data_IF_218587908712
#
_entry.id   IF_218587908712
#
_cell.length_a   1.000
_cell.length_b   1.000
_cell.length_c   1.000
_cell.angle_alpha   90.00
_cell.angle_beta   90.00
_cell.angle_gamma   90.00
#
_symmetry.space_group_name_H-M   'P 1'
#
loop_
_entity.id
_entity.type
_entity.pdbx_description
1 polymer ?
#
# COMPACT_ATOMS: atom_id res chain seq x y z
N UNK A 1 -27.45 -15.29 -3.79
CA UNK A 1 -25.92 -14.47 -4.13
C UNK A 1 -25.16 -14.69 -3.03
N UNK A 2 -23.65 -15.60 -3.37
CA UNK A 2 -23.14 -15.58 -2.47
C UNK A 2 -22.28 -14.39 -2.54
N UNK A 3 -22.07 -14.27 -0.94
CA UNK A 3 -21.40 -12.97 -0.13
C UNK A 3 -19.89 -13.10 -0.77
N UNK A 4 -19.46 -12.16 -1.71
CA UNK A 4 -18.38 -12.17 -2.00
C UNK A 4 -17.39 -11.71 -0.75
N UNK A 5 -15.96 -12.13 -0.67
CA UNK A 5 -14.98 -12.43 0.36
C UNK A 5 -14.82 -10.37 0.49
N UNK A 6 -15.16 -10.16 2.07
CA UNK A 6 -14.96 -8.93 2.52
C UNK A 6 -13.64 -7.80 2.08
N UNK A 7 -14.34 -6.40 1.53
CA UNK A 7 -13.22 -5.51 1.23
C UNK A 7 -11.85 -5.30 1.90
N UNK A 8 -11.49 -6.01 1.80
CA UNK A 8 -9.73 -5.35 2.70
C UNK A 8 -9.73 -4.26 2.34
N UNK A 9 -8.97 -3.81 4.19
CA UNK A 9 -8.57 -2.32 4.16
C UNK A 9 -7.18 -2.32 4.42
N UNK A 10 -6.11 -1.33 3.32
CA UNK A 10 -4.67 -1.46 3.75
C UNK A 10 -4.47 0.25 3.85
N UNK A 11 -3.92 0.25 5.05
CA UNK A 11 -3.15 1.37 5.97
C UNK A 11 -2.11 1.94 4.83
N UNK A 12 -2.58 3.18 3.77
CA UNK A 12 -1.46 3.75 3.20
C UNK A 12 -0.43 4.09 3.79
N UNK A 13 0.93 3.72 3.33
CA UNK A 13 1.95 4.15 4.07
C UNK A 13 2.35 3.93 6.10
N UNK A 14 1.26 2.89 5.89
CA UNK A 14 0.80 3.43 7.47
C UNK A 14 -0.58 3.88 7.69
N UNK A 15 -0.63 3.70 9.01
CA UNK A 15 -1.79 4.71 9.14
C UNK A 15 -1.04 6.34 9.26
N UNK A 16 -1.13 6.78 8.24
CA UNK A 16 -0.32 7.79 7.77
C UNK A 16 -1.58 9.43 8.10
N UNK A 17 -2.51 9.38 8.27
CA UNK A 17 -3.95 10.33 8.67
C UNK A 17 -3.40 10.38 10.46
N UNK A 18 -2.97 9.56 11.05
CA UNK A 18 -2.05 9.97 12.25
C UNK A 18 -0.85 9.87 12.44
N UNK A 19 -0.05 9.65 12.18
CA UNK A 19 0.98 8.60 12.21
C UNK A 19 2.08 9.69 11.31
N UNK A 20 3.24 10.17 10.90
CA UNK A 20 3.96 10.05 10.08
C UNK A 20 4.43 8.91 8.62
N UNK A 21 4.19 9.09 7.77
CA UNK A 21 3.90 8.17 6.56
C UNK A 21 5.49 7.55 6.60
N UNK A 22 5.37 6.10 6.55
CA UNK A 22 6.61 5.33 6.24
C UNK A 22 7.21 5.00 7.82
N UNK A 23 6.54 4.92 8.66
CA UNK A 23 7.74 5.04 9.80
C UNK A 23 6.80 3.97 10.57
N UNK A 24 7.88 3.33 11.29
CA UNK A 24 7.63 2.20 12.87
C UNK A 24 5.89 2.89 13.32
N UNK A 25 5.97 4.10 13.54
CA UNK A 25 4.70 4.53 14.63
C UNK A 25 3.38 4.21 13.58
N UNK A 26 3.94 4.62 12.31
CA UNK A 26 2.55 4.60 11.72
C UNK A 26 1.97 3.11 11.35
N UNK A 27 2.82 2.62 11.34
CA UNK A 27 2.70 0.47 11.07
C UNK A 27 2.25 -0.09 12.41
N UNK A 28 3.00 0.20 13.60
CA UNK A 28 1.97 0.41 14.97
C UNK A 28 0.72 0.65 14.99
N UNK A 29 0.40 1.98 14.28
CA UNK A 29 -1.27 2.39 14.20
C UNK A 29 -2.24 1.52 13.22
N UNK A 30 -1.58 1.39 12.20
CA UNK A 30 -2.10 0.61 11.39
C UNK A 30 -2.36 -0.77 12.34
N UNK A 31 -1.32 -1.58 12.92
CA UNK A 31 -1.45 -2.80 13.69
C UNK A 31 -2.81 -2.57 15.03
N UNK A 32 -2.76 -1.71 15.06
CA UNK A 32 -3.64 -0.97 16.43
C UNK A 32 -4.97 -0.77 16.12
N UNK A 33 -5.24 -0.40 15.11
CA UNK A 33 -6.66 -0.69 14.74
C UNK A 33 -6.87 -1.42 13.48
N UNK A 34 -6.36 -2.92 13.75
CA UNK A 34 -6.71 -3.68 13.14
C UNK A 34 -7.08 -3.62 11.69
N UNK A 35 -6.04 -2.82 10.39
CA UNK A 35 -5.97 -3.17 9.37
C UNK A 35 -5.60 -4.21 8.80
N UNK A 36 -6.31 -4.53 7.97
CA UNK A 36 -5.73 -6.19 7.68
C UNK A 36 -4.45 -6.23 6.58
N UNK A 37 -4.36 -5.00 6.00
CA UNK A 37 -3.05 -4.57 5.41
C UNK A 37 -2.07 -3.56 5.65
N UNK A 38 -0.63 -3.20 5.61
CA UNK A 38 -0.61 -2.12 5.69
C UNK A 38 0.56 -1.44 4.48
N UNK A 39 0.58 -0.44 3.49
CA UNK A 39 1.45 -0.83 2.15
C UNK A 39 2.03 0.43 2.98
N UNK A 40 3.86 0.28 2.04
CA UNK A 40 4.93 1.04 2.34
C UNK A 40 5.15 0.67 1.19
N UNK A 41 6.11 2.06 0.73
CA UNK A 41 7.28 2.48 -0.30
C UNK A 41 8.72 1.93 -0.42
N UNK A 42 9.42 1.23 -0.60
CA UNK A 42 10.47 1.25 -0.56
C UNK A 42 11.63 1.62 -1.42
N UNK A 43 13.23 1.86 -1.46
CA UNK A 43 14.21 2.76 -2.06
C UNK A 43 15.57 1.85 -1.98
N UNK A 44 16.63 1.89 -2.95
CA UNK A 44 17.88 1.89 -2.02
C UNK A 44 18.75 2.87 -1.92
N UNK A 45 19.36 2.90 -1.31
CA UNK A 45 20.65 3.90 -0.53
C UNK A 45 21.80 3.43 -1.44
N UNK A 46 22.94 4.52 -1.60
CA UNK A 46 24.01 4.15 -2.28
C UNK A 46 25.14 3.03 -1.53
N UNK A 47 24.55 2.82 -0.67
CA UNK A 47 25.40 1.68 0.14
C UNK A 47 24.63 -0.19 0.09
N UNK A 48 23.56 0.23 -0.69
CA UNK A 48 22.42 -0.73 -0.72
C UNK A 48 21.56 -1.51 0.14
N UNK A 49 21.84 0.00 0.98
CA UNK A 49 20.43 -0.72 2.48
C UNK A 49 19.01 -0.26 1.72
N UNK A 50 17.81 -1.29 2.03
CA UNK A 50 16.22 -1.08 1.70
C UNK A 50 15.54 0.16 2.76
N UNK A 51 15.61 0.70 2.37
CA UNK A 51 14.63 2.06 3.42
C UNK A 51 13.34 2.01 2.88
N UNK A 52 12.61 2.39 3.89
CA UNK A 52 10.70 3.13 3.38
C UNK A 52 10.90 4.78 3.62
N UNK A 53 10.60 4.47 2.69
CA UNK A 53 10.44 6.20 1.98
C UNK A 53 10.17 6.48 0.76
N UNK A 54 9.01 7.79 0.38
CA UNK A 54 7.91 7.27 -0.46
C UNK A 54 8.93 8.63 -1.60
N UNK A 55 9.75 9.19 -1.08
CA UNK A 55 9.84 10.16 -2.33
C UNK A 55 11.47 10.09 -2.27
N UNK A 56 12.13 9.97 -3.88
CA UNK A 56 13.31 10.19 -4.14
C UNK A 56 14.35 10.92 -3.33
N UNK A 57 14.00 11.97 -3.36
CA UNK A 57 14.99 13.45 -2.34
C UNK A 57 13.82 13.56 -1.04
N UNK A 58 14.85 13.45 -0.21
CA UNK A 58 15.10 12.92 1.05
C UNK A 58 14.23 14.34 2.21
N UNK A 59 14.24 15.33 1.38
CA UNK A 59 13.89 17.18 2.10
C UNK A 59 12.54 17.26 2.73
N UNK A 60 11.71 16.53 1.96
CA UNK A 60 10.11 17.09 2.70
C UNK A 60 9.93 16.50 3.67
N UNK A 61 10.65 15.38 4.36
CA UNK A 61 10.06 14.58 5.61
C UNK A 61 11.47 14.39 6.42
N UNK A 62 12.71 15.10 6.20
CA UNK A 62 13.97 14.92 6.87
C UNK A 62 14.41 16.31 6.56
N UNK A 63 13.92 17.10 6.05
CA UNK A 63 14.70 18.31 5.33
C UNK A 63 16.61 18.23 4.78
N UNK A 64 16.94 17.15 4.64
CA UNK A 64 18.08 16.87 3.51
C UNK A 64 17.81 16.62 2.10
N UNK A 65 18.36 18.30 1.49
CA UNK A 65 17.96 17.96 -0.35
C UNK A 65 19.24 17.18 -0.89
N UNK A 66 18.67 15.53 -0.52
CA UNK A 66 19.94 14.54 -1.18
C UNK A 66 18.35 13.76 -1.94
N UNK A 67 18.80 13.12 -3.39
CA UNK A 67 18.09 11.67 -3.23
C UNK A 67 19.24 10.15 -2.54
N UNK A 68 17.74 9.30 -2.69
CA UNK A 68 17.95 8.10 -1.28
C UNK A 68 19.47 7.45 -2.33
N UNK A 69 19.36 6.96 -3.66
CA UNK A 69 20.51 6.72 -4.24
C UNK A 69 21.78 7.14 -3.76
N UNK A 70 21.67 8.90 -3.31
CA UNK A 70 23.12 9.58 -3.32
C UNK A 70 23.52 9.36 -1.79
N UNK A 71 23.25 8.83 -1.07
CA UNK A 71 23.45 8.86 0.13
C UNK A 71 23.18 7.71 0.91
N UNK A 72 24.28 7.48 1.87
CA UNK A 72 24.34 6.01 2.67
C UNK A 72 23.78 5.67 3.73
N UNK A 73 23.15 4.69 4.16
CA UNK A 73 22.39 4.58 5.21
C UNK A 73 23.09 4.93 6.79
N UNK A 74 24.22 5.02 6.81
CA UNK A 74 25.29 5.62 7.76
C UNK A 74 24.73 7.50 7.97
N UNK A 75 24.74 7.71 6.68
CA UNK A 75 24.58 9.27 6.78
C UNK A 75 23.34 9.62 7.08
N UNK A 76 21.87 8.93 6.98
CA UNK A 76 20.60 9.50 7.11
C UNK A 76 19.76 8.57 8.01
N UNK A 77 20.77 7.06 8.90
CA UNK A 77 19.81 6.62 9.56
C UNK A 77 19.41 7.33 10.88
N UNK A 78 20.03 8.49 11.09
CA UNK A 78 19.84 9.79 12.88
C UNK A 78 19.08 10.57 12.11
N UNK A 79 18.52 10.69 10.38
CA UNK A 79 17.84 12.35 10.53
C UNK A 79 16.51 11.74 11.30
N UNK A 80 16.13 13.19 11.70
CA UNK A 80 14.39 13.23 12.01
C UNK A 80 13.60 13.13 11.03
N UNK A 81 12.58 12.47 11.05
CA UNK A 81 11.64 11.69 9.78
C UNK A 81 10.29 12.06 10.55
N UNK A 82 10.06 13.00 11.44
CA UNK A 82 9.12 12.87 11.93
C UNK A 82 8.59 13.99 12.41
N UNK A 83 9.29 15.40 12.52
CA UNK A 83 9.22 16.71 13.46
C UNK A 83 7.81 17.08 11.94
N UNK A 84 7.89 17.19 10.40
CA UNK A 84 7.39 17.60 9.56
C UNK A 84 5.81 17.52 9.80
N UNK A 85 5.40 15.57 10.22
CA UNK A 85 4.09 15.98 10.69
C UNK A 85 3.52 16.72 11.88
N UNK A 86 4.50 16.46 12.79
CA UNK A 86 4.39 16.75 14.74
C UNK A 86 5.50 16.97 15.28
N UNK A 87 5.76 17.81 15.86
CA UNK A 87 6.87 17.97 16.67
C UNK A 87 7.30 16.39 17.94
N UNK A 88 5.83 16.35 18.37
CA UNK A 88 6.24 14.75 19.36
C UNK A 88 7.09 13.56 18.13
N UNK A 89 6.77 13.65 17.20
CA UNK A 89 7.43 12.94 16.43
C UNK A 89 9.34 13.11 16.21
N UNK A 90 9.34 13.86 16.62
CA UNK A 90 10.95 14.27 16.12
C UNK A 90 12.32 13.37 16.50
N UNK A 91 11.84 12.08 17.07
CA UNK A 91 12.89 10.94 17.35
C UNK A 91 12.54 10.04 16.31
N UNK A 92 11.34 10.15 15.33
CA UNK A 92 11.36 9.21 15.00
C UNK A 92 12.41 9.33 13.57
N UNK A 93 13.04 7.98 12.78
CA UNK A 93 13.50 7.73 11.73
C UNK A 93 13.30 7.22 10.49
N UNK A 94 14.13 7.75 9.48
CA UNK A 94 13.95 6.21 8.42
C UNK A 94 13.37 4.97 9.10
N UNK A 95 12.85 4.46 8.49
CA UNK A 95 12.84 2.63 8.97
C UNK A 95 13.52 2.23 8.17
N UNK A 96 14.54 1.17 8.11
CA UNK A 96 15.08 0.29 6.77
C UNK A 96 13.59 -0.86 6.69
N UNK A 97 13.03 -1.37 5.48
CA UNK A 97 12.37 -2.48 5.04
C UNK A 97 12.44 -3.67 6.92
N UNK A 98 13.96 -4.35 6.35
CA UNK A 98 13.82 -4.95 8.02
C UNK A 98 13.32 -4.99 9.04
N UNK A 99 13.33 -3.58 9.81
CA UNK A 99 13.02 -3.12 10.80
C UNK A 99 11.46 -3.24 10.55
N UNK A 100 10.87 -2.88 9.98
CA UNK A 100 9.35 -2.93 9.48
C UNK A 100 8.54 -4.38 9.20
N UNK A 101 9.84 -5.20 8.63
CA UNK A 101 9.23 -6.70 8.64
C UNK A 101 9.12 -7.27 10.05
N UNK A 102 9.78 -6.77 10.93
CA UNK A 102 9.95 -7.43 12.44
C UNK A 102 8.68 -6.65 13.23
N UNK A 103 8.79 -6.03 12.85
CA UNK A 103 7.14 -4.91 13.65
C UNK A 103 5.84 -5.48 12.94
N UNK A 104 5.94 -6.10 11.69
CA UNK A 104 4.30 -6.07 10.99
C UNK A 104 4.17 -7.70 10.90
N UNK A 105 5.36 -8.48 11.29
CA UNK A 105 5.15 -10.26 10.72
C UNK A 105 4.31 -11.00 12.08
N UNK A 106 3.16 -11.20 11.45
CA UNK A 106 2.39 -12.31 12.06
C UNK A 106 1.03 -11.14 12.79
N UNK A 107 1.16 -9.65 12.13
CA UNK A 107 0.27 -8.68 12.93
C UNK A 107 -0.33 -8.18 11.86
N UNK A 108 -0.04 -8.20 10.43
CA UNK A 108 -0.49 -7.42 9.90
C UNK A 108 0.23 -8.06 8.12
N UNK A 109 -0.93 -7.61 7.25
CA UNK A 109 -0.19 -8.32 5.79
C UNK A 109 0.42 -7.02 4.93
N UNK A 110 1.34 -7.25 4.65
CA UNK A 110 1.92 -5.78 3.73
C UNK A 110 1.76 -5.65 1.86
N UNK A 111 1.63 -4.41 1.52
CA UNK A 111 1.90 -4.56 0.35
C UNK A 111 2.78 -3.38 0.11
N UNK A 112 4.19 -3.74 -0.61
CA UNK A 112 5.43 -3.26 -0.71
C UNK A 112 5.62 -3.02 -2.06
N UNK A 113 5.53 -1.57 -2.05
CA UNK A 113 5.48 -0.72 -3.29
C UNK A 113 7.53 -0.47 -3.48
N UNK A 114 8.31 -1.21 -4.33
CA UNK A 114 9.44 -1.19 -5.15
C UNK A 114 9.55 0.17 -5.70
N UNK A 115 9.89 1.07 -5.95
CA UNK A 115 10.39 2.79 -6.53
C UNK A 115 11.68 2.95 -6.88
N UNK A 116 12.10 1.69 -7.71
CA UNK A 116 13.30 2.15 -8.38
C UNK A 116 13.98 3.53 -8.99
N UNK A 117 15.34 4.00 -8.66
CA UNK A 117 15.51 5.05 -8.99
C UNK A 117 16.09 4.95 -10.18
N UNK A 118 16.67 3.63 -10.82
CA UNK A 118 17.30 3.28 -12.09
C UNK A 118 18.73 3.53 -11.89
N UNK A 119 19.55 3.70 -10.52
CA UNK A 119 20.82 3.43 -9.98
C UNK A 119 20.87 2.55 -8.64
N UNK A 120 19.69 1.38 -8.58
CA UNK A 120 19.65 0.30 -7.92
C UNK A 120 20.89 -0.76 -7.99
N UNK A 121 21.13 -1.62 -7.15
CA UNK A 121 22.16 -2.26 -7.42
C UNK A 121 21.47 -3.47 -7.77
N UNK A 122 20.25 -3.94 -7.01
CA UNK A 122 20.03 -5.18 -6.37
C UNK A 122 18.52 -5.11 -5.56
N UNK A 123 18.06 -3.97 -5.47
CA UNK A 123 16.60 -3.80 -4.89
C UNK A 123 15.71 -5.07 -4.72
N UNK A 124 15.54 -5.18 -6.15
CA UNK A 124 14.27 -6.57 -6.11
C UNK A 124 14.76 -7.64 -5.52
N UNK A 125 16.06 -8.57 -5.60
CA UNK A 125 16.45 -9.37 -4.45
C UNK A 125 16.89 -9.20 -3.49
N UNK A 126 17.16 -7.84 -3.19
CA UNK A 126 17.13 -7.92 -1.69
C UNK A 126 15.46 -7.80 -0.69
N UNK A 127 14.67 -7.45 -1.26
CA UNK A 127 13.36 -7.30 -0.60
C UNK A 127 12.93 -8.91 -0.72
N UNK A 128 12.95 -10.03 -1.97
CA UNK A 128 13.13 -10.86 -2.08
C UNK A 128 13.44 -11.98 -0.90
N UNK A 129 14.74 -11.31 -0.85
CA UNK A 129 15.23 -12.07 0.13
C UNK A 129 15.22 -11.98 1.61
N UNK A 130 14.74 -10.23 2.25
CA UNK A 130 14.21 -10.10 3.44
C UNK A 130 12.93 -10.98 3.42
N UNK A 131 11.87 -10.60 2.70
CA UNK A 131 10.45 -11.33 2.92
C UNK A 131 10.94 -13.04 3.28
N UNK A 132 11.89 -13.95 2.22
CA UNK A 132 12.43 -15.13 2.75
C UNK A 132 12.70 -15.31 4.08
N UNK A 133 13.98 -14.22 4.42
CA UNK A 133 14.03 -14.13 5.58
C UNK A 133 13.43 -14.28 7.18
N UNK A 134 12.26 -13.62 6.65
CA UNK A 134 11.20 -13.29 7.46
C UNK A 134 10.05 -14.28 8.13
N UNK A 135 9.92 -14.94 6.24
CA UNK A 135 8.97 -16.29 6.42
C UNK A 135 7.67 -15.27 6.37
N UNK A 136 7.62 -14.03 5.13
CA UNK A 136 6.51 -12.89 4.98
C UNK A 136 6.09 -13.34 3.54
N UNK A 137 6.34 -14.30 2.72
CA UNK A 137 6.35 -14.16 1.44
C UNK A 137 4.60 -14.39 0.97
N UNK A 138 4.07 -15.12 1.88
CA UNK A 138 2.95 -15.31 1.74
C UNK A 138 1.47 -14.54 2.20
N UNK A 139 2.46 -13.33 3.12
CA UNK A 139 1.56 -12.46 3.33
C UNK A 139 2.30 -11.16 3.23
N UNK A 140 2.94 -10.83 2.15
CA UNK A 140 3.36 -9.50 1.54
C UNK A 140 2.64 -10.22 -0.16
N UNK A 141 2.44 -8.60 -0.96
CA UNK A 141 2.41 -8.00 -2.24
C UNK A 141 3.11 -7.78 -2.59
N UNK A 142 3.83 -7.71 -3.73
CA UNK A 142 5.25 -6.47 -4.34
C UNK A 142 4.14 -5.90 -5.01
N UNK A 143 4.69 -4.64 -4.66
CA UNK A 143 3.50 -3.80 -6.24
C UNK A 143 4.95 -2.94 -6.74
N UNK A 144 4.76 -2.45 -7.70
CA UNK A 144 5.33 -1.05 -8.66
C UNK A 144 4.73 -0.74 -9.78
N UNK A 145 4.99 0.55 -10.40
CA UNK A 145 4.92 1.22 -11.24
C UNK A 145 5.79 0.87 -12.28
N UNK A 146 6.92 -0.06 -12.51
CA UNK A 146 7.42 -0.48 -13.04
C UNK A 146 7.70 -2.20 -13.66
N UNK A 147 7.14 -2.40 -14.41
CA UNK A 147 6.68 -3.81 -14.81
C UNK A 147 7.69 -4.66 -14.61
N UNK A 148 9.20 -4.37 -15.12
CA UNK A 148 10.62 -4.86 -14.76
C UNK A 148 10.68 -5.37 -13.66
N UNK A 149 10.31 -4.59 -12.69
CA UNK A 149 10.57 -5.09 -11.38
C UNK A 149 9.49 -6.02 -10.98
N UNK A 150 8.41 -6.38 -11.01
CA UNK A 150 7.15 -7.40 -10.91
C UNK A 150 7.97 -8.85 -11.47
N UNK A 151 8.69 -8.52 -12.71
CA UNK A 151 9.63 -9.62 -13.57
C UNK A 151 10.76 -10.07 -12.42
N UNK A 152 11.90 -9.19 -12.29
CA UNK A 152 13.07 -9.38 -11.41
C UNK A 152 12.39 -10.33 -9.95
N UNK A 153 11.62 -9.70 -9.06
CA UNK A 153 10.79 -9.94 -8.28
C UNK A 153 10.80 -11.40 -8.16
N UNK A 154 9.55 -11.92 -9.65
CA UNK A 154 9.48 -13.28 -10.06
C UNK A 154 10.55 -14.12 -10.21
N UNK A 155 11.53 -13.46 -11.11
CA UNK A 155 12.61 -14.11 -11.34
C UNK A 155 13.20 -14.63 -9.98
N UNK A 156 13.34 -13.49 -8.80
CA UNK A 156 14.10 -13.87 -7.31
C UNK A 156 13.69 -14.48 -6.22
N UNK A 157 12.02 -15.27 -6.95
CA UNK A 157 11.09 -15.87 -5.77
C UNK A 157 9.47 -16.03 -6.63
N UNK A 158 9.23 -16.73 -7.29
CA UNK A 158 8.05 -16.74 -7.92
C UNK A 158 6.63 -17.08 -6.87
N UNK A 159 6.90 -17.33 -5.84
CA UNK A 159 6.10 -17.45 -4.78
C UNK A 159 5.59 -16.87 -4.57
N UNK A 160 6.26 -14.92 -4.79
CA UNK A 160 5.41 -13.95 -3.68
C UNK A 160 4.77 -13.00 -5.14
N UNK A 161 3.29 -12.71 -4.53
CA UNK A 161 2.35 -12.34 -4.61
C UNK A 161 3.01 -10.86 -5.61
N UNK A 162 2.31 -10.78 -6.46
CA UNK A 162 3.02 -9.36 -7.18
C UNK A 162 1.88 -8.38 -7.60
N UNK A 163 1.58 -6.96 -7.90
CA UNK A 163 0.55 -5.86 -8.00
C UNK A 163 1.16 -5.40 -9.11
N UNK A 164 0.65 -4.78 -10.15
CA UNK A 164 1.30 -3.90 -11.25
C UNK A 164 0.56 -2.23 -10.95
N UNK A 165 1.18 -1.59 -10.36
CA UNK A 165 0.73 -0.07 -10.10
C UNK A 165 0.07 0.49 -11.90
N UNK A 166 -0.76 0.64 -11.95
CA UNK A 166 -1.39 1.43 -12.96
C UNK A 166 -2.10 2.39 -12.98
N UNK A 167 -2.01 4.06 -13.82
CA UNK A 167 -2.66 4.59 -14.05
C UNK A 167 -3.96 5.26 -14.70
N UNK A 168 -3.67 3.85 -16.04
CA UNK A 168 -4.21 3.47 -17.20
C UNK A 168 -5.34 2.25 -17.28
N UNK A 169 -6.73 2.62 -17.23
CA UNK A 169 -7.62 1.42 -17.61
C UNK A 169 -7.78 1.43 -19.21
N UNK A 170 -6.68 1.33 -20.12
CA UNK A 170 -7.47 0.25 -21.10
C UNK A 170 -5.77 -0.10 -21.77
N UNK A 171 -6.27 -0.97 -22.32
CA UNK A 171 -5.17 -1.96 -22.80
C UNK A 171 -5.95 -3.56 -22.69
N UNK A 172 -4.74 -4.30 -22.84
CA UNK A 172 -4.92 -5.69 -22.97
C UNK A 172 -3.92 -6.13 -21.43
N UNK A 173 -4.31 -5.26 -20.43
CA UNK A 173 -3.66 -5.45 -18.81
C UNK A 173 -4.14 -7.20 -18.95
N UNK A 174 -4.82 -7.47 -18.81
CA UNK A 174 -5.34 -8.98 -18.15
C UNK A 174 -4.32 -10.11 -18.65
N UNK A 175 -3.05 -9.86 -19.33
CA UNK A 175 -2.06 -10.89 -20.21
C UNK A 175 -1.02 -10.45 -19.37
N UNK A 176 -1.05 -9.41 -18.15
CA UNK A 176 0.31 -9.62 -17.88
C UNK A 176 0.70 -10.71 -16.79
N UNK A 177 1.98 -11.30 -17.11
CA UNK A 177 2.94 -12.74 -16.87
C UNK A 177 2.63 -12.55 -15.16
N UNK A 178 4.00 -11.32 -15.23
CA UNK A 178 4.28 -11.41 -14.18
C UNK A 178 3.23 -10.02 -12.54
N UNK A 179 2.21 -10.51 -12.90
CA UNK A 179 1.33 -9.09 -12.28
C UNK A 179 0.19 -10.31 -11.80
N UNK A 180 -0.01 -10.55 -10.75
CA UNK A 180 -1.01 -11.06 -9.88
C UNK A 180 -2.31 -10.46 -9.68
N UNK A 181 -1.78 -8.83 -9.70
CA UNK A 181 -2.99 -8.20 -9.40
C UNK A 181 -2.71 -6.70 -10.04
N UNK A 182 -3.88 -6.01 -9.66
CA UNK A 182 -3.26 -4.32 -10.27
C UNK A 182 -4.04 -3.56 -9.09
N UNK A 183 -2.93 -2.62 -9.17
CA UNK A 183 -3.41 -1.40 -7.78
C UNK A 183 -3.58 -0.18 -9.16
N UNK A 184 -4.57 -0.06 -8.77
CA UNK A 184 -5.85 1.32 -9.69
C UNK A 184 -5.73 2.61 -9.22
N UNK A 185 -5.64 3.92 -9.33
CA UNK A 185 -5.90 5.08 -9.16
C UNK A 185 -7.69 5.16 -8.91
N UNK A 186 -8.29 5.37 -7.81
CA UNK A 186 -9.45 5.46 -7.38
C UNK A 186 -10.46 6.03 -8.53
N UNK A 187 -10.02 6.90 -9.08
CA UNK A 187 -10.68 7.87 -10.39
C UNK A 187 -10.44 7.37 -11.33
N UNK A 188 -10.06 6.68 -12.19
CA UNK A 188 -9.83 5.73 -13.05
C UNK A 188 -10.16 4.58 -13.28
N UNK A 189 -10.49 4.01 -11.91
CA UNK A 189 -11.53 3.13 -11.56
C UNK A 189 -12.48 2.47 -12.37
N UNK A 190 -13.09 1.74 -13.24
CA UNK A 190 -14.45 0.90 -13.97
C UNK A 190 -15.06 -0.06 -13.37
N UNK A 191 -16.56 -0.02 -13.30
CA UNK A 191 -17.16 -1.65 -13.15
C UNK A 191 -16.31 -2.85 -14.82
N UNK A 192 -16.20 -2.07 -15.95
CA UNK A 192 -15.33 -3.01 -16.79
C UNK A 192 -14.21 -3.66 -16.20
N UNK A 193 -13.53 -2.55 -15.95
CA UNK A 193 -11.87 -2.96 -15.80
C UNK A 193 -12.23 -3.85 -14.38
N UNK A 194 -12.67 -3.88 -13.13
CA UNK A 194 -13.15 -4.71 -12.57
C UNK A 194 -13.72 -6.18 -12.78
N UNK A 195 -14.48 -6.27 -13.65
CA UNK A 195 -14.69 -7.64 -14.24
C UNK A 195 -14.00 -8.28 -14.76
N UNK A 196 -13.04 -7.57 -15.60
CA UNK A 196 -12.07 -7.93 -17.01
C UNK A 196 -11.46 -8.62 -15.91
N UNK A 197 -10.47 -7.78 -14.75
CA UNK A 197 -9.34 -8.34 -13.74
C UNK A 197 -9.91 -9.58 -12.99
N UNK A 198 -11.10 -9.69 -12.35
CA UNK A 198 -11.72 -10.62 -11.83
C UNK A 198 -11.97 -12.08 -12.95
N UNK A 199 -12.71 -11.94 -14.42
CA UNK A 199 -12.19 -13.00 -15.11
C UNK A 199 -10.99 -13.67 -15.33
N UNK A 200 -9.49 -12.70 -15.32
CA UNK A 200 -8.16 -13.27 -15.17
C UNK A 200 -8.28 -13.58 -14.36
N UNK A 201 -8.56 -13.54 -12.85
CA UNK A 201 -8.05 -14.07 -11.82
C UNK A 201 -7.38 -13.23 -11.22
N UNK A 202 -7.34 -11.73 -11.12
CA UNK A 202 -6.05 -10.53 -10.85
C UNK A 202 -7.16 -10.11 -9.61
N UNK A 203 -5.86 -9.82 -8.69
CA UNK A 203 -6.76 -9.35 -7.47
C UNK A 203 -6.70 -7.55 -8.02
N UNK A 204 -7.98 -6.43 -6.86
CA UNK A 204 -7.93 -5.27 -7.59
C UNK A 204 -7.76 -4.40 -6.51
N UNK A 205 -6.08 -3.47 -5.99
CA UNK A 205 -5.87 -2.60 -5.33
C UNK A 205 -6.67 -1.22 -5.87
N UNK A 206 -7.10 -0.46 -4.87
CA UNK A 206 -7.75 1.01 -5.07
C UNK A 206 -7.21 1.68 -4.18
N UNK A 207 -6.56 2.93 -4.63
CA UNK A 207 -5.67 3.69 -4.38
C UNK A 207 -6.18 5.08 -4.64
N UNK A 208 -6.07 6.43 -4.21
CA UNK A 208 -6.25 6.70 -2.55
C UNK A 208 -7.39 6.86 -2.23
N UNK A 209 -8.07 6.21 -0.94
CA UNK A 209 -9.63 6.17 -1.17
C UNK A 209 -9.71 7.34 0.19
N UNK A 210 -9.78 7.89 0.30
CA UNK A 210 -9.80 8.82 1.69
C UNK A 210 -11.09 10.17 1.73
N UNK A 211 -11.95 9.28 1.47
CA UNK A 211 -13.32 9.90 2.02
C UNK A 211 -14.64 8.77 1.32
N UNK A 212 -15.61 8.74 1.81
CA UNK A 212 -16.49 7.63 2.20
C UNK A 212 -17.42 7.89 1.08
N UNK A 213 -17.59 8.87 0.29
CA UNK A 213 -18.07 8.74 -1.16
C UNK A 213 -17.73 7.70 -2.07
N UNK A 214 -16.01 8.26 -1.99
CA UNK A 214 -14.88 7.62 -2.80
C UNK A 214 -15.59 5.92 -2.56
N UNK A 215 -15.16 5.60 -1.05
CA UNK A 215 -14.91 4.27 -0.54
C UNK A 215 -16.43 3.69 -1.19
N UNK A 216 -17.56 4.32 -0.78
CA UNK A 216 -18.82 3.71 -0.74
C UNK A 216 -19.08 3.19 -2.95
N UNK A 217 -18.53 4.42 -3.55
CA UNK A 217 -18.68 4.09 -4.98
C UNK A 217 -17.53 2.69 -5.90
N UNK A 218 -16.01 2.65 -4.54
CA UNK A 218 -15.38 1.24 -5.28
C UNK A 218 -15.96 0.49 -4.97
N UNK A 219 -16.29 0.36 -3.00
CA UNK A 219 -16.43 -1.16 -2.84
C UNK A 219 -17.64 -1.69 -3.95
N UNK A 220 -19.18 -0.20 -4.09
CA UNK A 220 -19.97 -1.24 -4.87
C UNK A 220 -19.47 -1.49 -6.69
N UNK A 221 -18.06 -1.58 -6.92
CA UNK A 221 -17.84 -1.94 -7.65
C UNK A 221 -17.14 -3.53 -7.91
N UNK A 222 -16.99 -3.95 -6.29
CA UNK A 222 -16.51 -4.97 -6.19
C UNK A 222 -14.93 -5.15 -6.12
N UNK A 223 -14.24 -4.45 -5.63
CA UNK A 223 -12.90 -4.54 -5.49
C UNK A 223 -12.07 -5.63 -4.48
N UNK A 224 -11.02 -6.01 -4.22
CA UNK A 224 -10.87 -7.09 -3.30
C UNK A 224 -10.19 -5.97 -2.44
N UNK A 225 -9.34 -5.05 -2.82
CA UNK A 225 -8.90 -4.05 -1.38
C UNK A 225 -8.69 -2.79 -1.42
N UNK A 226 -9.13 -1.64 -0.92
CA UNK A 226 -8.81 -0.22 -0.72
C UNK A 226 -7.84 -0.52 0.25
N UNK A 227 -6.87 1.14 -0.45
CA UNK A 227 -5.77 1.59 -0.18
C UNK A 227 -6.07 3.25 0.38
N UNK A 228 -6.09 2.95 1.64
CA UNK A 228 -6.33 4.80 2.32
C UNK A 228 -5.61 5.10 3.65
N UNK A 229 -5.53 6.51 3.71
CA UNK A 229 -4.72 7.31 4.96
C UNK A 229 -5.15 6.59 6.05
N UNK A 230 -6.99 6.63 5.66
CA UNK A 230 -7.52 6.31 6.99
C UNK A 230 -7.80 5.31 7.24
N UNK A 231 -7.42 4.37 8.10
CA UNK A 231 -7.83 2.89 8.14
C UNK A 231 -9.49 2.81 8.72
N UNK A 232 -9.35 3.81 9.93
CA UNK A 232 -10.62 3.65 10.57
C UNK A 232 -11.34 3.80 10.24
N UNK A 233 -11.45 4.89 9.19
CA UNK A 233 -13.02 5.80 8.43
C UNK A 233 -13.24 4.50 7.78
N UNK A 234 -12.43 3.66 6.65
CA UNK A 234 -12.62 2.78 5.84
C UNK A 234 -13.10 1.48 6.33
N UNK A 235 -12.62 1.05 7.74
CA UNK A 235 -12.92 -0.02 8.50
C UNK A 235 -14.70 0.06 9.29
N UNK A 236 -14.98 1.29 9.31
CA UNK A 236 -16.38 1.49 10.16
C UNK A 236 -17.20 1.94 9.16
N UNK A 237 -16.95 2.42 7.58
CA UNK A 237 -17.53 2.30 6.40
C UNK A 237 -18.35 0.98 5.81
N UNK A 238 -17.13 -0.24 6.12
CA UNK A 238 -17.16 -1.50 5.26
C UNK A 238 -18.48 -2.01 6.00
N UNK A 239 -17.42 -1.80 7.10
CA UNK A 239 -18.55 -2.54 8.36
C UNK A 239 -20.21 -2.66 8.67
N UNK A 240 -20.10 -0.82 8.25
CA UNK A 240 -21.75 -0.81 8.20
C UNK A 240 -22.27 -0.99 6.97
N UNK A 241 -21.50 -0.99 6.07
CA UNK A 241 -21.96 -1.52 4.37
C UNK A 241 -22.91 -2.82 4.89
N UNK A 242 -22.42 -3.91 5.45
CA UNK A 242 -22.23 -4.93 5.39
C UNK A 242 -23.31 -5.68 6.50
N UNK A 243 -23.16 -4.77 7.83
CA UNK A 243 -24.41 -5.16 8.10
C UNK A 243 -25.58 -4.31 8.82
N UNK A 244 -25.62 -3.25 7.29
CA UNK A 244 -27.03 -2.32 7.48
C UNK A 244 -28.01 -3.14 6.85
N UNK A 245 -29.42 -3.03 7.48
CA UNK A 245 -30.23 -3.72 7.06
C UNK A 245 -30.83 -3.04 5.51
N UNK A 246 -31.61 -3.70 4.61
CA UNK A 246 -32.53 -3.38 2.98
C UNK A 246 -32.82 -1.65 4.00
N UNK A 247 -33.88 -1.74 4.98
CA UNK A 247 -34.14 -0.79 5.50
C UNK A 247 -33.45 0.80 5.88
N UNK A 248 -32.02 0.08 6.58
CA UNK A 248 -31.28 1.21 6.69
C UNK A 248 -31.12 1.68 5.59
N UNK A 249 -30.51 1.29 4.63
CA UNK A 249 -30.36 1.91 3.85
C UNK A 249 -31.18 2.77 2.78
N UNK A 250 -32.44 2.21 2.83
CA UNK A 250 -33.48 2.96 2.48
C UNK A 250 -33.44 4.33 2.80
N UNK A 251 -33.57 4.13 4.05
CA UNK A 251 -33.87 5.62 5.16
C UNK A 251 -32.43 6.61 5.02
N UNK A 252 -31.66 5.95 5.05
CA UNK A 252 -30.38 6.47 4.37
C UNK A 252 -30.83 7.93 3.07
N UNK A 253 -31.14 7.31 2.38
CA UNK A 253 -31.01 7.08 0.96
C UNK A 253 -32.78 8.65 0.68
N UNK A 254 -33.33 8.34 1.42
CA UNK A 254 -34.52 9.31 1.68
C UNK A 254 -33.96 10.50 2.60
N UNK A 255 -33.58 11.03 3.59
CA UNK A 255 -32.59 11.41 4.57
C UNK A 255 -32.12 12.36 3.05
N UNK A 256 -31.26 11.83 2.44
CA UNK A 256 -29.96 12.52 1.75
C UNK A 256 -30.78 13.19 0.88
N UNK A 257 -32.02 12.88 -0.11
CA UNK A 257 -33.06 13.75 -1.24
C UNK A 257 -33.12 15.07 -0.39
N UNK A 258 -33.36 15.27 0.93
CA UNK A 258 -33.96 16.64 1.88
C UNK A 258 -33.18 17.26 2.04
N UNK A 259 -31.67 17.30 1.25
CA UNK A 259 -30.57 17.99 1.88
C UNK A 259 -30.28 18.80 0.32
#
# INVERSE_FOLDING_TARGET
MGLGNPVEVTAHRGYSAAYPENTIPAFKGAIQVGADWAELDVQQTADGEVIVMHDSNLKRTTGLDKEVWQVTWDEIKDLDNGSWFDKKYQTVRIPTLEEVLKVCRGKIHLNIEIKPSGHDKDLEERVAKLLKKYHMRDTCVVSSLKYDSLRKIKEADDSIETAYITSVSYGNFTDLEYADGYSVESTLLSKSFVNKAQKAGKQIYVWTVNSEERLEKVVGMGIDNVITDDPVMAKELIYEQEHSTFWDRYVKQLLQIGK
#
